data_IF_544647073270
#
_entry.id   IF_544647073270
#
_cell.length_a   1.000
_cell.length_b   1.000
_cell.length_c   1.000
_cell.angle_alpha   90.00
_cell.angle_beta   90.00
_cell.angle_gamma   90.00
#
_symmetry.space_group_name_H-M   'P 1'
#
loop_
_entity.id
_entity.type
_entity.pdbx_description
1 polymer ?
#
# COMPACT_ATOMS: atom_id res chain seq x y z
N UNK A 1 -5.57 -17.62 23.43
CA UNK A 1 -4.84 -17.37 21.99
C UNK A 1 -6.02 -16.47 20.91
N UNK A 2 -6.92 -17.36 20.52
CA UNK A 2 -7.88 -16.02 19.89
C UNK A 2 -8.99 -15.75 20.35
N UNK A 3 -9.00 -15.53 21.82
CA UNK A 3 -10.02 -14.74 22.25
C UNK A 3 -9.38 -13.03 22.57
N UNK A 4 -8.47 -12.84 21.96
CA UNK A 4 -7.91 -11.68 21.78
C UNK A 4 -8.42 -11.04 19.79
N UNK A 5 -8.47 -12.06 18.68
CA UNK A 5 -9.00 -11.71 17.97
C UNK A 5 -10.30 -11.85 17.54
N UNK A 6 -11.17 -12.92 19.04
CA UNK A 6 -12.79 -12.94 18.80
C UNK A 6 -13.19 -12.53 20.12
N UNK A 7 -12.87 -11.62 20.38
CA UNK A 7 -13.67 -10.51 21.88
C UNK A 7 -14.94 -10.72 21.27
N UNK A 8 -15.90 -11.43 21.63
CA UNK A 8 -17.32 -11.40 21.78
C UNK A 8 -17.70 -11.02 20.47
N UNK A 9 -17.05 -11.10 18.90
CA UNK A 9 -17.78 -11.02 17.68
C UNK A 9 -17.11 -9.96 17.12
N UNK A 10 -16.68 -8.49 17.94
CA UNK A 10 -16.11 -7.81 17.44
C UNK A 10 -14.92 -7.73 16.65
N UNK A 11 -13.79 -8.53 16.79
CA UNK A 11 -12.56 -8.43 16.31
C UNK A 11 -12.93 -9.09 14.37
N UNK A 12 -13.72 -9.75 14.21
CA UNK A 12 -14.32 -9.75 12.39
C UNK A 12 -15.01 -8.14 12.18
N UNK A 13 -15.46 -7.19 12.61
CA UNK A 13 -15.17 -5.61 12.54
C UNK A 13 -14.25 -5.12 12.09
N UNK A 14 -13.10 -5.09 12.93
CA UNK A 14 -11.96 -4.27 13.43
C UNK A 14 -10.82 -4.82 12.35
N UNK A 15 -10.73 -5.77 12.20
CA UNK A 15 -9.96 -6.23 11.31
C UNK A 15 -9.69 -5.78 9.90
N UNK A 16 -11.00 -5.99 9.25
CA UNK A 16 -11.43 -5.18 7.66
C UNK A 16 -11.29 -3.85 7.97
N UNK A 17 -11.14 -2.69 8.52
CA UNK A 17 -11.03 -1.28 9.20
C UNK A 17 -9.22 -1.65 9.01
N UNK A 18 -8.44 -2.17 9.65
CA UNK A 18 -6.93 -1.96 9.43
C UNK A 18 -6.69 -2.60 7.98
N UNK A 19 -7.45 -3.70 7.85
CA UNK A 19 -6.95 -4.30 6.52
C UNK A 19 -6.91 -3.01 5.14
N UNK A 20 -8.28 -2.22 5.10
CA UNK A 20 -8.56 -1.69 4.38
C UNK A 20 -7.76 -0.03 4.19
N UNK A 21 -6.90 -0.12 5.85
CA UNK A 21 -5.84 1.62 6.07
C UNK A 21 -4.70 0.77 5.31
N UNK A 22 -4.13 -0.30 5.60
CA UNK A 22 -3.19 -0.94 4.88
C UNK A 22 -3.06 -0.89 3.48
N UNK A 23 -4.24 -1.19 3.14
CA UNK A 23 -4.70 -1.89 1.85
C UNK A 23 -4.24 0.15 1.10
N UNK A 24 -5.00 0.97 1.38
CA UNK A 24 -5.12 2.19 0.88
C UNK A 24 -3.38 3.23 1.37
N UNK A 25 -3.15 2.63 2.41
CA UNK A 25 -1.12 3.33 2.28
C UNK A 25 -0.76 2.54 1.53
N UNK A 26 -0.93 1.11 1.31
CA UNK A 26 0.16 0.35 0.70
C UNK A 26 -0.23 0.83 -1.29
N UNK A 27 -1.33 1.04 -1.59
CA UNK A 27 -1.47 1.57 -2.90
C UNK A 27 -1.12 2.85 -3.07
N UNK A 28 -1.10 3.82 -2.12
CA UNK A 28 -0.47 5.33 -1.89
C UNK A 28 0.83 5.39 -2.06
N UNK A 29 1.12 4.29 -1.48
CA UNK A 29 3.09 4.35 -2.10
C UNK A 29 3.28 3.63 -3.27
N UNK A 30 2.42 2.49 -3.54
CA UNK A 30 2.69 1.77 -4.62
C UNK A 30 2.45 2.23 -5.95
N UNK A 31 1.82 3.58 -5.81
CA UNK A 31 1.33 4.30 -7.25
C UNK A 31 2.54 5.08 -8.03
N UNK A 32 3.08 6.00 -6.98
CA UNK A 32 4.06 6.76 -7.02
C UNK A 32 5.33 6.01 -7.56
N UNK A 33 5.69 4.86 -6.83
CA UNK A 33 6.67 3.99 -6.73
C UNK A 33 6.74 3.12 -8.19
N UNK A 34 5.74 2.65 -8.79
CA UNK A 34 5.20 2.44 -10.06
C UNK A 34 5.05 3.55 -11.16
N UNK A 35 4.89 4.65 -10.57
CA UNK A 35 4.80 5.89 -11.72
C UNK A 35 6.45 6.50 -11.76
N UNK A 36 7.29 6.16 -10.42
CA UNK A 36 8.64 6.25 -11.11
C UNK A 36 9.11 5.45 -11.68
N UNK A 37 9.25 4.25 -11.41
CA UNK A 37 9.96 3.77 -12.27
C UNK A 37 9.40 3.31 -14.04
N UNK A 38 8.27 3.85 -14.40
CA UNK A 38 7.90 4.77 -15.82
C UNK A 38 8.91 5.90 -15.90
N UNK A 39 9.28 6.55 -15.34
CA UNK A 39 10.01 8.19 -15.65
C UNK A 39 11.65 7.90 -15.48
N UNK A 40 11.56 6.82 -14.88
CA UNK A 40 13.39 6.56 -14.88
C UNK A 40 13.59 6.22 -16.43
N UNK A 41 12.89 5.27 -17.70
CA UNK A 41 13.12 5.31 -18.12
C UNK A 41 13.51 6.68 -19.37
N UNK A 42 12.95 7.67 -19.03
CA UNK A 42 13.12 8.52 -19.93
C UNK A 42 13.91 9.48 -19.51
N UNK A 43 15.09 9.51 -18.52
CA UNK A 43 16.35 10.37 -18.02
C UNK A 43 17.56 9.61 -18.89
N UNK A 44 17.79 8.46 -19.19
CA UNK A 44 18.96 7.63 -19.93
C UNK A 44 18.78 8.68 -21.45
N UNK A 45 17.89 9.27 -22.03
CA UNK A 45 18.07 9.98 -23.46
C UNK A 45 17.86 11.84 -23.14
N UNK A 46 18.28 12.16 -22.48
CA UNK A 46 18.84 13.99 -22.71
C UNK A 46 20.62 13.66 -23.11
N UNK A 47 20.47 13.82 -24.14
CA UNK A 47 21.96 13.60 -24.92
C UNK A 47 22.56 15.17 -24.46
N UNK A 48 23.62 14.90 -23.09
CA UNK A 48 24.40 16.18 -23.37
C UNK A 48 25.28 16.34 -24.94
N UNK A 49 25.16 17.33 -24.50
CA UNK A 49 25.65 18.09 -26.24
C UNK A 49 26.76 17.40 -26.88
#
# INVERSE_FOLDING_TARGET
>A
MTEFLAMGGYGAYVWPCYALAVLVLGLNAWLPWRRHRRLDRQRHTRPVE
#
